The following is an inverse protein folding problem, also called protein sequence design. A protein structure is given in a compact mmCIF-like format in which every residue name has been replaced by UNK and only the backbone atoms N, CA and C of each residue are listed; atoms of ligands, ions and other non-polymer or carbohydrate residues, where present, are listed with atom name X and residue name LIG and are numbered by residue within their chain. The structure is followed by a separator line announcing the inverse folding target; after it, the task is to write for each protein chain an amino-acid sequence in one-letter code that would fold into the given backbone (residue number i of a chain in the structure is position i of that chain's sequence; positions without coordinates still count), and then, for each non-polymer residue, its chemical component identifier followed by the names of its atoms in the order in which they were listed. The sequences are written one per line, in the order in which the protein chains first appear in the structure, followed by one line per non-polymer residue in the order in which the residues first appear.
data_IF_562521410931
#
_entry.id   IF_562521410931
#
_cell.length_a   1.000
_cell.length_b   1.000
_cell.length_c   1.000
_cell.angle_alpha   90.00
_cell.angle_beta   90.00
_cell.angle_gamma   90.00
#
_symmetry.space_group_name_H-M   'P 1'
#
loop_
_entity.id
_entity.type
_entity.pdbx_description
1 polymer ?
#
# COMPACT_ATOMS: atom_id res chain seq x y z
N UNK A 1 29.45 -34.23 -39.33
CA UNK A 1 28.12 -33.89 -38.92
C UNK A 1 27.53 -32.88 -37.84
N UNK A 2 27.29 -31.28 -38.74
CA UNK A 2 27.41 -30.11 -38.07
C UNK A 2 25.90 -29.77 -37.77
N UNK A 3 25.54 -29.57 -36.58
CA UNK A 3 24.06 -29.00 -36.05
C UNK A 3 24.47 -27.47 -36.41
N UNK A 4 23.59 -26.93 -37.21
CA UNK A 4 23.53 -25.20 -36.78
C UNK A 4 22.05 -25.02 -36.15
N UNK A 5 22.19 -24.48 -35.21
CA UNK A 5 20.73 -24.03 -34.86
C UNK A 5 20.90 -22.33 -34.00
N UNK A 6 20.26 -21.17 -33.89
CA UNK A 6 20.44 -20.46 -33.55
C UNK A 6 21.71 -18.53 -33.88
N UNK A 7 21.03 -18.26 -35.58
CA UNK A 7 21.53 -16.83 -35.61
C UNK A 7 20.68 -15.63 -36.02
N UNK A 8 18.88 -16.09 -35.47
CA UNK A 8 17.88 -15.72 -36.04
C UNK A 8 17.38 -15.25 -34.66
N UNK A 9 17.97 -14.89 -33.42
CA UNK A 9 17.98 -14.07 -32.09
C UNK A 9 18.89 -13.13 -32.28
N UNK A 10 19.78 -13.30 -32.69
CA UNK A 10 20.57 -11.77 -33.08
C UNK A 10 20.58 -10.72 -34.43
N UNK A 11 19.88 -11.24 -35.20
CA UNK A 11 20.01 -10.36 -36.32
C UNK A 11 18.50 -9.65 -36.28
N UNK A 12 17.69 -9.72 -35.34
CA UNK A 12 16.37 -8.91 -34.73
C UNK A 12 17.20 -7.91 -33.90
N UNK A 13 17.91 -8.64 -33.01
CA UNK A 13 18.51 -6.96 -31.73
C UNK A 13 19.44 -6.61 -32.75
N UNK A 14 20.47 -6.78 -33.77
CA UNK A 14 21.28 -6.12 -34.92
C UNK A 14 20.46 -5.04 -35.86
N UNK A 15 19.36 -5.54 -36.17
CA UNK A 15 18.31 -5.10 -37.07
C UNK A 15 17.67 -3.58 -36.18
N UNK A 16 17.57 -3.85 -35.20
CA UNK A 16 16.93 -2.24 -34.16
C UNK A 16 17.74 -1.32 -34.46
N UNK A 17 19.64 -2.00 -33.93
CA UNK A 17 20.50 -0.48 -33.99
C UNK A 17 21.30 -0.37 -35.17
N UNK A 18 21.03 -1.11 -36.17
CA UNK A 18 21.25 -0.33 -37.39
C UNK A 18 20.23 0.95 -38.31
N UNK A 19 19.04 1.09 -37.74
CA UNK A 19 17.58 1.30 -38.30
C UNK A 19 17.94 2.52 -37.92
N UNK A 20 18.43 2.76 -36.75
CA UNK A 20 18.29 4.40 -36.15
C UNK A 20 19.34 5.55 -36.34
N UNK A 21 20.47 5.05 -37.29
CA UNK A 21 21.39 5.80 -37.48
C UNK A 21 21.50 6.91 -38.07
N UNK A 22 20.04 7.67 -38.54
CA UNK A 22 19.51 8.85 -39.14
C UNK A 22 18.48 9.48 -38.35
N UNK A 23 18.96 10.57 -37.98
CA UNK A 23 18.13 12.23 -37.28
C UNK A 23 17.63 11.79 -35.66
N UNK A 24 19.29 11.46 -34.94
CA UNK A 24 18.93 12.11 -33.97
C UNK A 24 18.52 13.41 -33.30
N UNK A 25 19.16 14.38 -34.61
CA UNK A 25 18.56 16.03 -34.36
C UNK A 25 17.19 16.71 -35.17
N UNK A 26 16.36 15.61 -35.75
CA UNK A 26 15.14 16.46 -35.71
C UNK A 26 14.11 15.65 -35.21
N UNK A 27 14.53 14.30 -34.12
CA UNK A 27 13.48 14.04 -33.00
C UNK A 27 13.34 15.18 -31.60
N UNK A 28 14.11 16.06 -31.65
CA UNK A 28 14.38 16.61 -29.93
C UNK A 28 13.17 17.51 -30.28
N UNK A 29 12.14 18.06 -31.06
CA UNK A 29 11.49 18.80 -31.14
C UNK A 29 9.79 18.08 -31.51
N UNK A 30 9.12 16.95 -31.55
CA UNK A 30 7.85 16.98 -31.36
C UNK A 30 7.47 15.88 -30.56
N UNK A 31 6.73 15.85 -29.25
CA UNK A 31 5.92 15.29 -28.54
C UNK A 31 7.13 14.64 -27.24
N UNK A 32 7.44 15.39 -26.15
CA UNK A 32 7.05 15.32 -24.75
C UNK A 32 6.69 16.11 -23.67
N UNK A 33 6.04 17.53 -24.72
CA UNK A 33 5.27 18.38 -23.36
C UNK A 33 3.90 18.75 -23.02
N UNK A 34 2.97 18.25 -23.98
CA UNK A 34 1.80 17.65 -23.63
C UNK A 34 1.14 16.53 -23.48
N UNK A 35 1.62 15.53 -22.80
CA UNK A 35 0.52 14.09 -22.04
C UNK A 35 0.77 14.89 -21.06
N UNK A 36 0.14 15.00 -20.24
CA UNK A 36 -0.77 15.65 -18.89
C UNK A 36 -0.93 14.33 -19.15
N UNK A 37 -0.06 13.60 -17.17
CA UNK A 37 -0.32 12.79 -16.62
C UNK A 37 -2.42 12.79 -16.43
N UNK A 38 -3.08 11.74 -16.09
CA UNK A 38 -4.28 11.60 -15.21
C UNK A 38 -4.25 12.42 -14.21
N UNK A 39 -5.46 13.12 -14.02
CA UNK A 39 -5.79 14.21 -13.37
C UNK A 39 -5.93 13.63 -12.25
N UNK A 40 -6.02 12.32 -11.98
CA UNK A 40 -6.55 11.29 -10.27
C UNK A 40 -5.66 11.15 -10.06
N UNK A 41 -3.77 11.27 -10.92
CA UNK A 41 -2.73 10.88 -10.03
C UNK A 41 -1.86 12.02 -9.32
N UNK A 42 -2.94 13.29 -9.39
CA UNK A 42 -2.63 14.17 -8.17
C UNK A 42 -2.78 13.56 -6.83
N UNK A 43 -3.96 12.85 -6.37
CA UNK A 43 -3.83 12.30 -5.50
C UNK A 43 -2.26 11.45 -5.05
N UNK A 44 -1.76 11.69 -3.96
CA UNK A 44 -0.68 10.86 -3.76
C UNK A 44 -0.43 9.93 -3.68
N UNK A 45 -1.62 9.18 -2.71
CA UNK A 45 -1.99 7.96 -2.39
C UNK A 45 -1.69 6.96 -3.89
N UNK A 46 -3.09 7.61 -4.82
CA UNK A 46 -3.01 7.04 -6.17
C UNK A 46 -2.08 7.33 -6.17
N UNK A 47 -1.35 7.59 -6.67
CA UNK A 47 0.16 7.82 -7.31
C UNK A 47 1.19 6.87 -6.79
N UNK A 48 1.16 6.53 -5.70
CA UNK A 48 1.82 5.81 -4.66
C UNK A 48 1.95 4.31 -5.21
N UNK A 49 0.01 4.02 -4.94
CA UNK A 49 -0.41 2.92 -5.30
C UNK A 49 -0.38 2.44 -6.70
N UNK A 50 -0.05 3.07 -7.90
CA UNK A 50 0.37 3.29 -9.28
C UNK A 50 1.89 2.60 -9.10
N UNK A 51 2.64 3.47 -8.46
CA UNK A 51 4.37 2.42 -8.65
C UNK A 51 4.03 1.52 -7.83
N UNK A 52 3.30 1.17 -6.86
CA UNK A 52 3.63 -0.59 -6.82
C UNK A 52 2.96 -1.42 -7.57
N UNK A 53 1.93 -1.23 -8.27
CA UNK A 53 1.25 -1.28 -9.57
C UNK A 53 1.85 -1.64 -10.60
N UNK A 54 2.97 -0.98 -11.04
CA UNK A 54 3.73 -0.98 -12.70
C UNK A 54 4.86 -1.56 -12.01
N UNK A 55 5.04 -1.68 -10.46
CA UNK A 55 6.57 -2.52 -10.39
C UNK A 55 6.40 -4.21 -10.24
N UNK A 56 5.06 -5.06 -10.08
CA UNK A 56 4.40 -6.08 -10.31
C UNK A 56 4.17 -6.40 -11.93
N UNK A 57 4.35 -5.82 -12.48
CA UNK A 57 3.43 -5.68 -13.60
C UNK A 57 4.67 -6.15 -14.79
N UNK A 58 4.72 -6.98 -15.59
CA UNK A 58 5.37 -6.94 -16.57
C UNK A 58 4.50 -6.93 -17.55
N UNK A 59 4.99 -5.86 -19.12
CA UNK A 59 4.18 -5.19 -19.88
C UNK A 59 5.24 -6.42 -21.40
N UNK A 60 4.65 -7.51 -22.11
CA UNK A 60 5.26 -8.15 -22.64
C UNK A 60 6.72 -8.54 -22.77
N UNK A 61 6.63 -8.90 -21.51
CA UNK A 61 7.67 -9.99 -21.14
C UNK A 61 8.92 -8.54 -20.32
N UNK A 62 8.76 -7.22 -20.52
CA UNK A 62 9.79 -6.27 -20.29
C UNK A 62 9.22 -6.19 -18.77
N UNK A 63 10.03 -5.76 -18.02
CA UNK A 63 9.67 -5.94 -16.14
C UNK A 63 10.16 -4.41 -16.02
N UNK A 64 9.42 -3.51 -15.14
CA UNK A 64 9.50 -2.37 -14.79
C UNK A 64 10.79 -1.98 -14.89
N UNK A 65 12.07 -2.62 -14.39
CA UNK A 65 13.30 -1.83 -14.63
C UNK A 65 13.55 -1.54 -16.32
N UNK A 66 13.25 -2.85 -16.98
CA UNK A 66 13.56 -2.01 -17.91
C UNK A 66 12.81 -1.31 -18.87
N UNK A 67 11.19 -1.19 -18.10
CA UNK A 67 10.37 -0.16 -18.41
C UNK A 67 10.76 1.30 -18.22
N UNK A 68 11.10 1.50 -17.02
CA UNK A 68 11.96 2.41 -16.23
C UNK A 68 13.14 2.84 -16.90
N UNK A 69 13.64 2.45 -16.78
CA UNK A 69 15.53 2.08 -17.03
C UNK A 69 15.92 2.34 -17.94
N UNK A 70 15.38 2.19 -19.55
CA UNK A 70 15.74 2.66 -21.15
C UNK A 70 15.84 4.16 -21.45
N UNK A 71 16.71 4.84 -21.28
CA UNK A 71 17.22 5.87 -21.73
C UNK A 71 18.38 6.74 -21.20
N UNK A 72 19.48 6.37 -21.84
CA UNK A 72 20.92 6.94 -21.34
C UNK A 72 21.05 8.50 -21.80
N UNK A 73 22.19 8.83 -20.94
CA UNK A 73 22.62 9.59 -21.16
C UNK A 73 22.12 11.48 -21.22
N UNK A 74 23.06 11.92 -19.94
CA UNK A 74 23.56 13.08 -19.79
C UNK A 74 24.18 13.35 -18.48
N UNK A 75 25.20 13.38 -18.12
CA UNK A 75 26.56 14.01 -16.93
C UNK A 75 25.80 14.01 -15.93
N UNK A 76 25.36 13.12 -15.27
CA UNK A 76 25.29 13.18 -13.59
C UNK A 76 24.19 11.45 -13.27
N UNK A 77 25.33 10.37 -13.24
CA UNK A 77 24.76 9.09 -12.83
C UNK A 77 24.26 9.45 -11.47
N UNK A 78 22.73 9.54 -11.10
CA UNK A 78 22.14 9.88 -10.15
C UNK A 78 22.32 8.15 -9.73
N UNK A 79 22.89 7.49 -8.59
CA UNK A 79 22.80 5.85 -8.47
C UNK A 79 21.58 6.28 -8.10
N UNK A 80 20.63 4.96 -9.20
CA UNK A 80 19.26 4.97 -9.33
C UNK A 80 18.87 3.54 -7.78
N UNK A 81 19.89 3.52 -7.27
CA UNK A 81 19.82 2.77 -6.22
C UNK A 81 18.96 3.35 -4.70
N UNK A 82 18.92 5.08 -4.73
CA UNK A 82 18.38 5.98 -4.14
C UNK A 82 17.15 6.36 -4.81
N UNK A 83 16.67 6.09 -5.96
CA UNK A 83 14.75 6.52 -6.66
C UNK A 83 14.36 5.81 -5.19
N UNK A 84 14.30 6.03 -3.88
CA UNK A 84 13.12 6.06 -3.38
C UNK A 84 12.19 6.58 -4.02
N UNK A 85 10.53 5.81 -3.54
CA UNK A 85 9.86 6.65 -4.78
C UNK A 85 8.79 7.75 -3.44
N UNK A 86 9.86 8.25 -3.34
CA UNK A 86 10.01 8.97 -1.58
C UNK A 86 9.28 10.38 -1.83
N UNK A 87 9.15 11.24 -3.05
CA UNK A 87 8.05 12.27 -3.04
C UNK A 87 7.25 11.86 -4.13
N UNK A 88 6.21 13.18 -3.93
CA UNK A 88 5.38 13.08 -5.36
C UNK A 88 5.77 12.83 -6.54
N UNK A 89 6.05 14.09 -6.97
CA UNK A 89 6.99 14.58 -8.13
C UNK A 89 7.67 13.44 -9.09
N UNK A 90 8.71 12.77 -7.78
CA UNK A 90 9.88 11.69 -8.31
C UNK A 90 8.62 10.48 -9.18
N UNK A 91 7.62 10.07 -7.83
CA UNK A 91 6.14 9.10 -8.35
C UNK A 91 5.88 9.28 -9.72
N UNK A 92 5.18 10.52 -10.20
CA UNK A 92 4.62 11.56 -11.16
C UNK A 92 5.74 10.75 -12.25
N UNK A 93 7.04 11.19 -12.40
CA UNK A 93 8.36 10.66 -12.98
C UNK A 93 8.38 9.54 -13.76
N UNK A 94 8.28 8.53 -12.42
CA UNK A 94 8.30 7.03 -12.98
C UNK A 94 7.13 6.93 -13.77
N UNK A 95 6.12 6.94 -13.29
CA UNK A 95 4.74 6.85 -13.99
C UNK A 95 5.01 7.20 -15.49
N UNK A 96 5.30 8.77 -15.49
CA UNK A 96 5.43 8.99 -17.01
C UNK A 96 6.45 8.00 -17.90
N UNK A 97 7.47 7.99 -17.46
CA UNK A 97 8.56 7.40 -18.13
C UNK A 97 7.92 5.63 -18.55
N UNK A 98 7.07 5.77 -17.42
CA UNK A 98 6.38 3.82 -17.80
C UNK A 98 6.03 4.15 -18.86
N UNK A 99 4.54 4.79 -18.50
CA UNK A 99 3.58 4.97 -20.10
C UNK A 99 4.74 5.62 -20.74
N UNK A 100 5.25 5.89 -21.29
CA UNK A 100 6.27 6.40 -22.25
C UNK A 100 6.46 5.45 -22.86
N UNK A 101 7.66 4.43 -22.32
CA UNK A 101 8.04 3.15 -22.65
C UNK A 101 7.06 2.03 -22.81
N UNK A 102 6.05 1.71 -22.45
CA UNK A 102 4.78 1.06 -22.50
C UNK A 102 4.39 1.28 -24.47
N UNK A 103 4.21 2.82 -24.24
CA UNK A 103 3.83 3.31 -25.45
C UNK A 103 4.83 2.95 -26.87
N UNK A 104 5.96 3.11 -26.20
CA UNK A 104 6.85 2.48 -27.40
C UNK A 104 6.80 1.03 -28.04
N UNK A 105 6.91 -0.10 -26.88
CA UNK A 105 7.30 -0.93 -27.45
C UNK A 105 5.64 -2.06 -27.87
N UNK A 106 4.65 -1.20 -27.18
CA UNK A 106 2.99 -1.96 -27.73
C UNK A 106 2.32 -0.56 -29.03
N UNK A 107 1.58 0.34 -28.67
CA UNK A 107 1.00 0.59 -28.99
C UNK A 107 0.20 2.03 -28.12
N UNK A 108 0.42 3.24 -28.62
CA UNK A 108 -1.01 4.19 -27.78
C UNK A 108 -1.81 3.88 -27.28
N UNK A 109 -2.52 3.06 -28.20
CA UNK A 109 -4.01 2.53 -27.69
C UNK A 109 -4.28 1.57 -26.66
N UNK A 110 -2.92 0.47 -26.76
CA UNK A 110 -3.16 -0.22 -25.98
C UNK A 110 -2.68 0.50 -24.54
N UNK A 111 -1.71 1.04 -24.60
CA UNK A 111 -1.69 2.10 -23.32
C UNK A 111 -2.29 2.55 -22.88
N UNK A 112 -3.07 3.70 -23.18
CA UNK A 112 -4.15 4.09 -22.93
C UNK A 112 -5.24 3.23 -22.24
N UNK A 113 -5.82 1.81 -22.86
CA UNK A 113 -6.45 1.03 -22.38
C UNK A 113 -6.06 -0.27 -21.54
N UNK A 114 -4.52 0.10 -20.97
CA UNK A 114 -3.65 -0.32 -19.74
C UNK A 114 -4.29 0.89 -18.52
N UNK A 115 -3.72 2.01 -19.03
CA UNK A 115 -3.97 2.99 -18.04
C UNK A 115 -5.36 3.18 -17.45
N UNK A 116 -6.24 3.37 -18.73
CA UNK A 116 -7.71 3.16 -17.82
C UNK A 116 -8.19 1.68 -17.35
N UNK A 117 -7.56 0.69 -17.47
CA UNK A 117 -8.00 -0.63 -16.29
C UNK A 117 -7.37 -0.40 -15.09
N UNK A 118 -6.26 0.19 -14.78
CA UNK A 118 -5.22 0.42 -13.82
C UNK A 118 -6.19 1.51 -12.73
N UNK A 119 -7.52 2.46 -13.77
CA UNK A 119 -7.89 3.42 -12.93
C UNK A 119 -8.54 2.94 -12.70
N UNK A 120 -9.64 2.19 -13.50
CA UNK A 120 -10.52 1.06 -13.14
C UNK A 120 -10.63 0.77 -11.58
N UNK A 121 -9.29 -0.60 -11.68
CA UNK A 121 -9.23 -0.54 -10.80
C UNK A 121 -8.96 -0.11 -9.04
N UNK A 122 -8.50 0.91 -9.21
CA UNK A 122 -8.35 1.83 -8.13
C UNK A 122 -9.82 2.86 -8.02
N UNK A 123 -10.13 2.64 -8.61
CA UNK A 123 -11.92 3.15 -8.39
C UNK A 123 -12.59 2.05 -7.47
N UNK A 124 -12.29 1.29 -8.17
CA UNK A 124 -13.30 0.01 -7.33
C UNK A 124 -12.28 -0.39 -5.61
N UNK A 125 -10.63 -0.37 -6.01
CA UNK A 125 -10.32 -0.57 -4.79
C UNK A 125 -10.83 0.76 -3.73
N UNK A 126 -11.24 2.09 -4.32
CA UNK A 126 -11.36 3.11 -3.66
C UNK A 126 -11.60 3.31 -2.31
N UNK A 127 -13.26 2.51 -2.58
CA UNK A 127 -13.94 2.58 -1.11
C UNK A 127 -13.49 1.88 -0.23
N UNK A 128 -12.35 0.60 -0.83
CA UNK A 128 -12.28 -0.75 0.74
C UNK A 128 -10.77 -0.05 1.31
N UNK A 129 -11.10 -0.27 2.30
CA UNK A 129 -9.71 -0.68 3.51
C UNK A 129 -9.09 1.03 3.50
N UNK A 130 -10.32 2.10 3.66
CA UNK A 130 -10.24 3.86 3.37
C UNK A 130 -8.80 3.66 4.83
N UNK A 131 -8.89 3.30 5.86
CA UNK A 131 -8.19 3.34 7.18
C UNK A 131 -8.52 4.76 7.89
N UNK A 132 -9.76 5.20 7.61
CA UNK A 132 -9.98 6.68 8.31
C UNK A 132 -9.55 6.71 10.02
N UNK A 133 -9.14 5.55 10.54
CA UNK A 133 -8.59 5.11 12.03
C UNK A 133 -7.44 5.80 11.98
N UNK A 134 -6.62 5.25 10.97
CA UNK A 134 -5.03 6.08 10.83
C UNK A 134 -4.64 7.74 10.92
N UNK A 135 -4.95 8.30 11.77
CA UNK A 135 -4.38 9.79 12.14
C UNK A 135 -2.84 9.82 11.33
N UNK A 136 -2.59 11.34 11.25
CA UNK A 136 -1.28 12.12 11.40
C UNK A 136 -0.72 11.77 12.28
N UNK A 137 -0.59 10.84 13.14
CA UNK A 137 0.29 10.26 14.35
C UNK A 137 1.62 9.84 14.15
N UNK A 138 2.72 10.30 14.51
CA UNK A 138 3.90 9.60 14.35
C UNK A 138 3.86 8.69 15.04
N UNK A 139 3.69 8.21 16.27
CA UNK A 139 3.48 6.83 17.08
C UNK A 139 2.68 5.68 16.18
N UNK A 140 1.46 6.31 16.15
CA UNK A 140 0.23 5.56 15.81
C UNK A 140 1.05 5.09 14.06
N UNK A 141 1.40 5.89 13.14
CA UNK A 141 2.25 5.45 11.83
C UNK A 141 3.23 4.50 11.90
N UNK A 142 4.11 4.77 13.15
CA UNK A 142 5.24 4.15 13.28
C UNK A 142 4.53 2.69 13.94
N UNK A 143 3.93 2.68 14.54
CA UNK A 143 3.27 1.29 14.82
C UNK A 143 2.80 0.56 13.33
N UNK A 144 2.22 1.48 12.67
CA UNK A 144 1.28 0.94 11.84
C UNK A 144 1.79 0.32 10.41
N UNK A 145 3.41 0.86 10.45
CA UNK A 145 4.33 0.74 9.45
C UNK A 145 5.00 -0.49 10.05
N UNK A 146 5.38 -1.01 11.24
CA UNK A 146 6.08 -2.00 11.61
C UNK A 146 4.66 -3.22 11.29
N UNK A 147 3.83 -2.92 11.98
CA UNK A 147 2.72 -4.39 11.84
C UNK A 147 2.61 -4.60 10.39
N UNK A 148 2.57 -3.89 9.27
CA UNK A 148 2.56 -4.06 7.67
C UNK A 148 4.09 -5.08 7.48
N UNK A 149 5.13 -4.44 7.86
CA UNK A 149 6.32 -4.75 7.49
C UNK A 149 6.85 -6.25 8.49
N UNK A 150 6.09 -6.69 9.38
CA UNK A 150 6.37 -8.08 10.24
C UNK A 150 5.39 -9.05 9.25
N UNK A 151 4.42 -8.39 8.83
CA UNK A 151 3.09 -9.46 8.65
C UNK A 151 3.06 -9.64 6.97
N UNK A 152 3.88 -9.13 6.29
CA UNK A 152 4.04 -8.81 4.47
C UNK A 152 5.34 -8.65 4.24
N UNK A 153 6.30 -9.77 4.05
CA UNK A 153 7.63 -9.88 4.16
C UNK A 153 8.20 -9.82 2.92
N UNK A 154 9.22 -8.69 2.78
CA UNK A 154 10.52 -8.97 2.09
C UNK A 154 10.41 -8.52 0.59
N UNK A 155 8.95 -8.91 0.10
CA UNK A 155 8.85 -8.45 -1.74
C UNK A 155 8.51 -7.08 -2.01
N UNK A 156 7.72 -6.53 -1.07
CA UNK A 156 6.86 -5.39 -1.70
C UNK A 156 7.26 -4.04 -1.20
N UNK A 157 8.13 -3.89 -0.20
CA UNK A 157 8.44 -2.78 0.92
C UNK A 157 9.64 -2.60 1.03
N UNK A 158 10.63 -3.15 0.78
CA UNK A 158 11.86 -2.93 0.84
C UNK A 158 12.57 -2.23 0.15
N UNK A 159 11.90 -1.63 -1.09
CA UNK A 159 12.83 -0.36 -1.65
C UNK A 159 11.92 0.59 -1.62
N UNK A 160 11.02 0.64 -0.27
CA UNK A 160 9.99 2.20 0.13
C UNK A 160 11.06 2.95 1.65
N UNK A 161 11.84 3.62 1.28
CA UNK A 161 12.28 4.34 2.64
C UNK A 161 11.65 5.50 3.01
N UNK A 162 9.87 5.44 3.66
CA UNK A 162 9.37 6.77 3.81
C UNK A 162 10.30 7.85 4.47
N UNK A 163 10.59 9.02 3.74
CA UNK A 163 11.61 9.63 4.56
C UNK A 163 11.02 10.65 5.67
N UNK A 164 9.70 11.05 5.93
CA UNK A 164 8.55 11.89 6.77
C UNK A 164 7.38 11.03 7.08
N UNK A 165 6.36 11.68 8.19
CA UNK A 165 4.92 11.01 8.45
C UNK A 165 4.37 10.84 7.19
N UNK A 166 4.27 11.76 6.82
CA UNK A 166 3.24 12.44 5.71
C UNK A 166 3.58 11.06 4.75
N UNK A 167 4.52 10.82 4.02
CA UNK A 167 5.44 9.91 3.20
C UNK A 167 5.04 8.29 3.49
N UNK A 168 5.24 7.90 4.89
CA UNK A 168 4.84 7.03 5.45
C UNK A 168 3.12 6.59 5.39
N UNK A 169 2.67 7.99 5.76
CA UNK A 169 0.85 7.42 6.01
C UNK A 169 1.04 7.46 4.32
N UNK A 170 1.27 7.88 3.01
CA UNK A 170 0.74 7.70 2.36
C UNK A 170 0.85 6.29 1.55
N UNK A 171 2.07 5.72 2.18
CA UNK A 171 2.63 4.41 1.66
C UNK A 171 1.92 3.07 2.34
N UNK A 172 1.30 3.30 3.58
CA UNK A 172 0.76 2.92 4.14
C UNK A 172 -0.66 2.82 4.06
N UNK A 173 -1.76 4.02 3.30
CA UNK A 173 -2.58 4.22 2.62
C UNK A 173 -2.74 3.07 1.60
N UNK A 174 -1.62 3.49 0.84
CA UNK A 174 -1.30 2.65 -0.72
C UNK A 174 -1.52 0.99 -0.43
N UNK A 175 -0.80 0.91 0.69
CA UNK A 175 -0.49 -0.70 0.93
C UNK A 175 -1.65 -1.02 1.27
N UNK A 176 -2.39 -0.65 1.87
CA UNK A 176 -3.81 -1.22 2.89
C UNK A 176 -4.92 -1.37 1.28
N UNK A 177 -4.93 -1.10 0.32
CA UNK A 177 -5.25 -1.06 -1.06
C UNK A 177 -5.24 -1.97 -1.66
N UNK A 178 -3.45 -2.32 -1.83
CA UNK A 178 -3.04 -3.73 -2.64
C UNK A 178 -3.26 -4.85 -1.84
N UNK A 179 -3.22 -4.72 -0.37
CA UNK A 179 -3.75 -5.79 0.11
C UNK A 179 -5.27 -6.64 0.39
N UNK A 180 -5.23 -7.80 -0.98
CA UNK A 180 -6.45 -8.55 -0.89
C UNK A 180 -6.35 -9.70 -0.14
N UNK A 181 -7.38 -10.25 1.31
CA UNK A 181 -7.64 -11.55 1.62
C UNK A 181 -7.60 -12.82 0.72
N UNK A 182 -6.94 -13.77 0.30
CA UNK A 182 -7.18 -14.57 -0.05
C UNK A 182 -5.56 -15.09 -0.93
N UNK A 183 -5.63 -16.53 -1.33
CA UNK A 183 -4.30 -17.24 -1.85
C UNK A 183 -4.28 -16.89 -3.57
N UNK A 184 -5.41 -16.03 -4.04
CA UNK A 184 -5.05 -15.63 -5.50
C UNK A 184 -4.58 -14.47 -5.71
N UNK A 185 -3.04 -14.55 -5.74
CA UNK A 185 -2.01 -13.14 -6.23
C UNK A 185 -2.66 -12.48 -7.30
N UNK A 186 -2.53 -11.46 -7.79
CA UNK A 186 -2.39 -10.39 -9.19
C UNK A 186 -2.45 -11.71 -10.62
N UNK A 187 -4.07 -11.22 -11.14
CA UNK A 187 -3.75 -11.94 -12.43
C UNK A 187 -3.99 -10.72 -13.55
N UNK A 188 -3.11 -10.52 -14.16
CA UNK A 188 -3.75 -10.08 -15.43
C UNK A 188 -4.34 -10.74 -16.89
N UNK A 189 -5.09 -10.80 -16.81
CA UNK A 189 -5.23 -11.75 -18.06
C UNK A 189 -5.86 -10.48 -19.17
N UNK A 190 -5.88 -10.77 -20.61
CA UNK A 190 -6.69 -10.04 -21.64
C UNK A 190 -8.11 -9.71 -21.17
N UNK A 191 -8.86 -10.46 -20.10
CA UNK A 191 -10.20 -9.76 -19.73
C UNK A 191 -10.22 -9.26 -18.23
N UNK A 192 -9.20 -9.49 -17.60
CA UNK A 192 -9.49 -9.17 -15.65
C UNK A 192 -7.94 -8.81 -15.11
N UNK A 193 -7.99 -7.60 -14.81
CA UNK A 193 -6.68 -6.78 -13.78
C UNK A 193 -7.53 -6.46 -12.92
N UNK A 194 -6.44 -7.44 -11.78
CA UNK A 194 -6.30 -7.50 -10.41
C UNK A 194 -5.08 -7.40 -9.93
N UNK A 195 -4.88 -6.32 -9.45
CA UNK A 195 -3.38 -5.85 -9.01
C UNK A 195 -3.79 -6.24 -6.87
N UNK A 196 -3.34 -7.17 -6.60
CA UNK A 196 -3.62 -7.59 -4.90
C UNK A 196 -2.46 -8.23 -4.56
N UNK A 197 -1.58 -7.97 -3.80
CA UNK A 197 -0.66 -8.65 -2.49
C UNK A 197 -1.63 -9.77 -2.07
N UNK A 198 -1.23 -11.04 -2.37
CA UNK A 198 -2.31 -12.05 -1.05
C UNK A 198 -1.56 -11.19 0.72
N UNK A 199 -2.85 -10.97 0.91
CA UNK A 199 -2.77 -10.78 2.56
C UNK A 199 -3.16 -11.85 3.73
N UNK A 200 -2.98 -12.24 4.61
CA UNK A 200 -3.69 -13.84 5.13
C UNK A 200 -5.07 -12.88 5.04
N UNK A 201 -5.87 -13.71 5.84
CA UNK A 201 -7.79 -13.56 5.27
C UNK A 201 -7.88 -12.46 6.61
N UNK A 202 -8.87 -10.90 6.33
CA UNK A 202 -9.09 -10.51 7.27
C UNK A 202 -8.23 -9.57 7.77
N UNK A 203 -6.66 -9.60 7.21
CA UNK A 203 -5.36 -8.48 7.33
C UNK A 203 -6.07 -7.08 8.24
N UNK A 204 -6.93 -6.27 7.23
CA UNK A 204 -7.15 -5.31 7.62
C UNK A 204 -8.09 -5.01 8.66
N UNK A 205 -9.36 -5.88 8.99
CA UNK A 205 -9.93 -6.24 9.98
C UNK A 205 -9.12 -6.41 11.48
N UNK A 206 -8.35 -7.38 11.26
CA UNK A 206 -7.44 -7.73 12.49
C UNK A 206 -6.16 -6.27 12.63
N UNK A 207 -5.73 -5.71 11.97
CA UNK A 207 -4.74 -4.68 11.87
C UNK A 207 -5.66 -3.66 12.73
N UNK A 208 -6.74 -3.15 11.84
CA UNK A 208 -8.18 -2.37 12.75
C UNK A 208 -8.07 -2.47 14.20
N UNK A 209 -8.48 -4.04 14.87
CA UNK A 209 -8.86 -4.83 16.08
C UNK A 209 -7.78 -4.23 17.02
N UNK A 210 -6.36 -4.57 16.22
CA UNK A 210 -5.04 -4.40 16.81
C UNK A 210 -4.96 -2.65 17.21
N UNK A 211 -4.89 -2.08 16.53
CA UNK A 211 -4.72 -0.53 16.48
C UNK A 211 -5.45 -0.49 17.57
N UNK A 212 -7.02 -0.03 17.49
CA UNK A 212 -7.91 -0.36 18.56
C UNK A 212 -7.50 -0.80 20.03
N UNK A 213 -7.06 -1.63 19.91
CA UNK A 213 -6.27 -2.32 21.17
C UNK A 213 -4.96 -1.56 21.56
N UNK A 214 -4.04 -0.82 21.01
CA UNK A 214 -3.23 -0.49 21.47
C UNK A 214 -3.60 1.16 21.74
N UNK A 215 -4.24 1.77 20.76
CA UNK A 215 -4.54 3.03 20.91
C UNK A 215 -5.87 3.50 21.03
N UNK A 216 -6.95 3.23 21.13
CA UNK A 216 -8.29 3.22 21.42
C UNK A 216 -8.56 2.75 23.01
N UNK A 217 -8.74 1.73 22.90
CA UNK A 217 -9.05 0.42 24.22
C UNK A 217 -7.78 0.08 25.04
N UNK A 218 -6.61 0.96 24.70
CA UNK A 218 -5.33 0.89 25.68
C UNK A 218 -5.44 1.88 26.79
N UNK A 219 -6.38 2.77 26.78
CA UNK A 219 -6.90 3.14 28.22
C UNK A 219 -7.64 1.48 29.04
N UNK A 220 -7.07 0.89 29.78
CA UNK A 220 -7.22 -0.12 30.18
C UNK A 220 -7.68 0.78 31.94
N UNK A 221 -8.76 -0.21 31.48
CA UNK A 221 -9.83 0.28 32.86
C UNK A 221 -8.24 0.25 34.02
N UNK A 222 -7.64 0.95 34.76
CA UNK A 222 -6.51 0.74 35.35
C UNK A 222 -7.53 -0.10 36.77
N UNK A 223 -8.48 -0.54 36.79
CA UNK A 223 -9.11 -1.37 37.97
C UNK A 223 -8.33 -2.79 37.91
N UNK A 224 -8.06 -3.05 39.05
CA UNK A 224 -7.57 -4.47 39.51
C UNK A 224 -8.65 -5.31 39.51
N UNK A 225 -9.15 -6.44 39.49
CA UNK A 225 -10.08 -7.51 39.81
C UNK A 225 -9.56 -8.01 41.14
N UNK A 226 -10.55 -8.31 41.69
CA UNK A 226 -10.81 -8.88 43.16
C UNK A 226 -11.35 -10.03 42.90
N UNK A 227 -10.74 -11.31 43.58
CA UNK A 227 -11.71 -12.20 43.35
C UNK A 227 -12.13 -12.73 45.05
N UNK A 228 -13.33 -12.56 46.03
CA UNK A 228 -13.48 -12.50 46.98
C UNK A 228 -14.80 -13.77 47.17
N UNK A 229 -14.51 -14.91 48.27
CA UNK A 229 -15.77 -15.13 48.29
C UNK A 229 -16.45 -15.10 49.84
N UNK A 230 -17.73 -14.70 49.24
CA UNK A 230 -18.73 -14.32 50.27
C UNK A 230 -19.82 -15.07 50.69
N UNK A 231 -20.27 -14.84 52.07
CA UNK A 231 -21.32 -15.78 51.98
C UNK A 231 -22.57 -15.30 51.33
N UNK A 232 -23.58 -16.30 51.21
CA UNK A 232 -25.16 -16.06 49.89
C UNK A 232 -26.00 -15.14 50.78
N UNK A 233 -25.70 -14.50 52.22
CA UNK A 233 -26.47 -13.97 52.69
C UNK A 233 -25.83 -12.44 52.69
N UNK A 234 -24.65 -12.41 52.30
CA UNK A 234 -23.78 -10.96 51.86
C UNK A 234 -24.22 -11.00 50.45
N UNK A 235 -24.22 -11.66 49.23
CA UNK A 235 -24.48 -11.47 48.16
C UNK A 235 -25.90 -11.00 47.95
N UNK A 236 -26.52 -11.49 48.68
CA UNK A 236 -28.00 -11.45 48.30
C UNK A 236 -27.93 -9.90 49.07
N UNK A 237 -27.60 -9.55 50.01
CA UNK A 237 -27.96 -8.16 50.33
C UNK A 237 -27.02 -7.07 49.40
N UNK A 238 -25.99 -7.76 48.67
CA UNK A 238 -25.28 -6.91 47.90
C UNK A 238 -26.20 -6.48 47.05
N UNK A 239 -26.66 -7.82 46.14
CA UNK A 239 -27.58 -7.65 45.04
C UNK A 239 -29.19 -6.93 45.22
N UNK A 240 -29.58 -6.83 46.06
CA UNK A 240 -30.50 -5.63 46.78
C UNK A 240 -30.07 -4.56 46.81
N UNK A 241 -28.80 -4.08 47.21
CA UNK A 241 -28.19 -2.63 46.73
C UNK A 241 -28.21 -2.29 45.64
N UNK A 242 -27.78 -3.21 44.83
CA UNK A 242 -27.72 -3.21 43.04
C UNK A 242 -29.14 -2.86 42.69
N UNK A 243 -29.97 -3.50 42.88
CA UNK A 243 -31.09 -3.20 42.58
C UNK A 243 -31.97 -1.90 43.23
N UNK A 244 -31.43 -1.57 44.20
CA UNK A 244 -32.05 -0.47 45.12
C UNK A 244 -31.72 1.34 44.25
N UNK A 245 -30.51 0.83 43.69
CA UNK A 245 -29.04 1.81 43.64
C UNK A 245 -29.12 2.30 41.79
N UNK A 246 -29.87 1.29 41.45
CA UNK A 246 -29.79 0.80 39.95
C UNK A 246 -28.31 1.35 39.22
N UNK A 247 -26.78 1.04 39.50
CA UNK A 247 -25.75 0.94 39.48
C UNK A 247 -25.64 -0.53 39.52
N UNK A 248 -24.46 -0.76 39.33
CA UNK A 248 -23.22 -1.70 39.36
C UNK A 248 -22.94 -2.26 40.82
N UNK A 249 -22.73 -3.55 41.20
CA UNK A 249 -22.07 -4.16 42.08
C UNK A 249 -20.52 -3.52 42.63
N UNK A 250 -19.90 -3.59 41.28
CA UNK A 250 -18.38 -3.09 41.21
C UNK A 250 -18.46 -1.36 42.02
N UNK A 251 -19.43 -0.73 41.59
CA UNK A 251 -19.85 0.70 41.86
C UNK A 251 -20.31 0.26 43.80
N UNK A 252 -20.91 -0.06 44.01
CA UNK A 252 -21.43 0.04 45.45
C UNK A 252 -20.00 -0.99 46.27
N UNK A 253 -19.24 -1.41 45.45
CA UNK A 253 -18.08 -2.22 46.50
C UNK A 253 -17.14 -1.00 46.20
N UNK A 254 -16.50 -0.39 44.62
CA UNK A 254 -16.16 0.85 45.09
C UNK A 254 -16.52 2.02 46.30
N UNK A 255 -17.32 2.22 46.17
CA UNK A 255 -17.94 3.63 47.25
C UNK A 255 -17.76 2.74 48.78
N UNK A 256 -18.14 1.64 49.15
CA UNK A 256 -18.25 1.09 50.41
C UNK A 256 -17.07 0.85 50.73
N UNK A 257 -15.57 0.30 49.69
CA UNK A 257 -13.93 0.55 50.17
C UNK A 257 -13.47 1.90 50.45
N UNK A 258 -14.06 3.09 49.18
CA UNK A 258 -13.51 3.74 49.58
C UNK A 258 -14.53 5.23 50.75
N UNK A 259 -15.41 4.71 50.85
CA UNK A 259 -15.97 5.87 51.94
C UNK A 259 -16.34 5.35 53.12
N UNK A 260 -16.15 3.73 53.52
CA UNK A 260 -16.01 3.19 54.87
C UNK A 260 -17.34 2.89 55.24
N UNK A 261 -18.57 3.54 54.29
CA UNK A 261 -19.88 3.59 55.08
C UNK A 261 -20.81 3.47 54.09
N UNK A 262 -21.81 3.01 54.68
CA UNK A 262 -23.43 2.85 53.67
C UNK A 262 -24.19 4.23 54.38
N UNK A 263 -24.28 5.12 53.40
CA UNK A 263 -25.02 6.25 53.53
C UNK A 263 -26.33 6.00 53.17
#
# INVERSE_FOLDING_TARGET
MTLRINDQGRDKQNQFLSKNGENLNSLKSRHVQDRHLPEWLKDKVAAFWFCLVIKDMKVSGSSYYELTMQLPTSEESVCISKLSSSTHEIRLEIIRRWIDSVAQIETEAFTKNLVDAIYKNWKEIGNKNQATWLKKNPEQLEWAWKYINIRIPESHLTWFCPVNNEEKRIAILALLKILYPGDIPCQYNDKEFHVGICAEEHFYRRMHDAFRKQFIDGKKDKRVQINVKISPSAKSALDRLTRARKTTQQAILEQLILNGRLD
#
